data_IF_947056823958
#
_entry.id   IF_947056823958
#
_cell.length_a   1.000
_cell.length_b   1.000
_cell.length_c   1.000
_cell.angle_alpha   90.00
_cell.angle_beta   90.00
_cell.angle_gamma   90.00
#
_symmetry.space_group_name_H-M   'P 1'
#
loop_
_entity.id
_entity.type
_entity.pdbx_description
1 polymer ?
#
# COMPACT_ATOMS: atom_id res chain seq x y z
N UNK A 1 10.21 -11.92 15.67
CA UNK A 1 9.34 -10.77 15.44
C UNK A 1 8.95 -10.81 13.92
N UNK A 2 7.49 -10.78 14.00
CA UNK A 2 6.15 -10.57 12.39
C UNK A 2 6.81 -10.21 11.42
N UNK A 3 6.86 -11.07 10.29
CA UNK A 3 7.45 -10.50 8.75
C UNK A 3 6.65 -9.00 8.35
N UNK A 4 7.41 -7.92 8.32
CA UNK A 4 6.58 -6.64 7.68
C UNK A 4 5.59 -6.89 6.72
N UNK A 5 4.99 -5.60 6.59
CA UNK A 5 4.00 -5.60 5.68
C UNK A 5 4.63 -4.87 4.75
N UNK A 6 4.28 -4.95 3.46
CA UNK A 6 4.74 -4.22 2.25
C UNK A 6 3.87 -3.56 2.00
N UNK A 7 3.70 -1.94 2.01
CA UNK A 7 2.02 -1.51 1.50
C UNK A 7 2.68 -0.82 0.31
N UNK A 8 2.43 -1.03 -0.69
CA UNK A 8 2.04 -0.12 -1.77
C UNK A 8 1.54 0.97 -2.02
N UNK A 9 1.99 2.56 -2.19
CA UNK A 9 0.58 3.36 -2.17
C UNK A 9 0.97 4.31 -3.14
N UNK A 10 -0.38 4.94 -4.04
CA UNK A 10 -0.14 5.95 -4.89
C UNK A 10 -1.55 6.84 -4.50
N UNK A 11 -1.06 8.36 -4.31
CA UNK A 11 -2.49 9.21 -3.90
C UNK A 11 -3.43 9.30 -4.52
N UNK A 12 -3.32 9.07 -5.81
CA UNK A 12 -4.48 8.72 -6.93
C UNK A 12 -5.47 7.60 -6.75
N UNK A 13 -4.91 6.78 -6.17
CA UNK A 13 -5.90 5.43 -5.66
C UNK A 13 -6.70 5.70 -4.33
N UNK A 14 -8.29 6.39 -4.65
CA UNK A 14 -9.25 6.31 -3.67
C UNK A 14 -9.20 5.03 -2.48
N UNK A 15 -8.97 3.79 -2.82
CA UNK A 15 -8.95 2.90 -2.29
C UNK A 15 -7.55 2.52 -1.48
N UNK A 16 -6.43 2.84 -2.19
CA UNK A 16 -5.31 3.44 -1.05
C UNK A 16 -5.62 4.33 0.06
N UNK A 17 -5.68 5.25 -0.32
CA UNK A 17 -6.10 6.28 0.53
C UNK A 17 -7.08 5.74 2.06
N UNK A 18 -8.13 4.75 2.02
CA UNK A 18 -8.82 4.45 2.72
C UNK A 18 -7.55 3.28 3.70
N UNK A 19 -6.80 2.71 2.72
CA UNK A 19 -6.41 1.75 3.59
C UNK A 19 -5.01 2.47 4.15
N UNK A 20 -4.70 2.90 3.72
CA UNK A 20 -3.71 4.13 4.21
C UNK A 20 -3.57 4.61 5.42
N UNK A 21 -5.43 4.79 5.50
CA UNK A 21 -5.40 5.65 7.01
C UNK A 21 -5.61 4.45 8.29
N UNK A 22 -5.61 3.38 7.51
CA UNK A 22 -5.94 1.93 8.61
C UNK A 22 -4.64 1.03 8.59
N UNK A 23 -3.28 0.98 7.77
CA UNK A 23 -2.49 0.12 8.07
C UNK A 23 -1.40 0.17 8.92
N UNK A 24 -1.24 1.15 9.57
CA UNK A 24 -0.18 1.06 10.78
C UNK A 24 -0.85 0.23 11.87
N UNK A 25 -2.62 0.75 12.37
CA UNK A 25 -3.05 0.59 13.32
C UNK A 25 -3.58 -0.60 13.12
N UNK A 26 -3.88 -1.94 11.68
CA UNK A 26 -4.00 -3.08 11.23
C UNK A 26 -2.23 -3.79 11.87
N UNK A 27 -1.13 -3.59 11.16
CA UNK A 27 -0.07 -3.77 11.23
C UNK A 27 0.23 -4.27 12.77
N UNK A 28 -0.02 -3.07 13.80
CA UNK A 28 0.39 -3.19 15.05
C UNK A 28 -0.84 -4.07 15.85
N UNK A 29 -1.86 -3.99 15.51
CA UNK A 29 -2.44 -5.06 16.12
C UNK A 29 -2.06 -6.66 16.08
N UNK A 30 -1.46 -7.32 14.88
CA UNK A 30 -0.79 -8.61 14.97
C UNK A 30 0.86 -8.38 15.32
N UNK A 31 1.61 -7.35 15.84
CA UNK A 31 2.73 -7.56 15.92
C UNK A 31 3.65 -7.14 15.14
N UNK A 32 3.39 -6.55 13.93
CA UNK A 32 4.05 -6.41 12.60
C UNK A 32 4.29 -4.68 12.53
N UNK A 33 5.41 -4.42 11.63
CA UNK A 33 5.65 -2.97 11.03
C UNK A 33 4.89 -3.45 9.92
N UNK A 34 4.98 -1.85 9.14
CA UNK A 34 4.55 -1.58 7.74
C UNK A 34 6.22 -1.02 7.16
N UNK A 35 6.28 -1.25 5.68
CA UNK A 35 7.19 -0.44 5.08
C UNK A 35 6.54 -0.44 4.23
N UNK A 36 6.38 1.53 3.66
CA UNK A 36 5.59 1.77 2.71
C UNK A 36 6.33 2.12 1.82
N UNK A 37 6.20 1.89 0.36
CA UNK A 37 6.87 2.06 -0.96
C UNK A 37 5.62 2.46 -1.85
N UNK A 38 6.30 3.93 -1.82
CA UNK A 38 5.28 4.79 -2.59
C UNK A 38 5.28 4.81 -4.20
N UNK A 39 4.53 4.14 -4.75
CA UNK A 39 4.74 4.20 -6.07
C UNK A 39 3.75 4.99 -7.37
N UNK A 40 3.69 4.70 -8.74
CA UNK A 40 3.31 5.64 -9.65
C UNK A 40 2.59 4.86 -10.29
N UNK A 41 1.47 4.17 -10.07
CA UNK A 41 -0.47 3.80 -10.44
C UNK A 41 -0.08 3.54 -12.01
N UNK A 42 -0.16 5.05 -12.39
CA UNK A 42 -0.25 4.93 -13.97
C UNK A 42 0.87 4.44 -14.89
N UNK A 43 2.22 4.45 -14.09
CA UNK A 43 3.34 3.72 -14.63
C UNK A 43 3.33 2.26 -14.12
N UNK A 44 2.64 1.48 -13.50
CA UNK A 44 2.13 0.00 -12.79
C UNK A 44 1.47 -0.16 -14.32
N UNK A 45 0.17 0.39 -14.08
CA UNK A 45 -0.96 0.01 -15.63
C UNK A 45 -0.11 -0.01 -16.81
N UNK A 46 0.44 0.84 -17.06
CA UNK A 46 1.25 0.73 -18.39
C UNK A 46 2.50 -0.62 -18.65
N UNK A 47 2.75 -1.06 -17.23
CA UNK A 47 3.66 -1.99 -17.59
C UNK A 47 2.90 -3.24 -17.46
N UNK A 48 1.57 -3.51 -16.93
CA UNK A 48 0.88 -4.35 -16.87
C UNK A 48 -0.33 -5.03 -17.47
N UNK A 49 -0.29 -3.97 -18.19
CA UNK A 49 -1.78 -3.57 -19.30
C UNK A 49 -3.03 -3.57 -18.47
N UNK A 50 -3.27 -3.06 -16.90
CA UNK A 50 -4.17 -2.68 -16.46
C UNK A 50 -4.71 -1.25 -16.86
N UNK A 51 -5.74 -1.18 -16.25
CA UNK A 51 -6.68 0.15 -16.74
C UNK A 51 -6.86 0.57 -15.67
N UNK A 52 -6.67 2.37 -15.02
CA UNK A 52 -7.61 2.99 -14.26
C UNK A 52 -9.15 2.24 -13.56
#
# INVERSE_FOLDING_TARGET
>A
MAQPIDFYFDYSSPYGYIAALKIDDLAARYGRSVIWKPILLGAVFKVTGGKP
#
